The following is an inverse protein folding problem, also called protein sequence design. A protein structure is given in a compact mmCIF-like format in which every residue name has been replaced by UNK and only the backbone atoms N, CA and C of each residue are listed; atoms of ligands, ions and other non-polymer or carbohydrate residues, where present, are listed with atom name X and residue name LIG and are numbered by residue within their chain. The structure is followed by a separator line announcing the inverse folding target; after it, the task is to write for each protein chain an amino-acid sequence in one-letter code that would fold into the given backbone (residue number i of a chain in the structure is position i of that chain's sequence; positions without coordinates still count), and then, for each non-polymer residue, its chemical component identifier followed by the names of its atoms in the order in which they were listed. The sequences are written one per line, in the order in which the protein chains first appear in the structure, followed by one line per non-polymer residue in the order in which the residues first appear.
data_IF_863866133812
#
_entry.id   IF_863866133812
#
_cell.length_a   1.000
_cell.length_b   1.000
_cell.length_c   1.000
_cell.angle_alpha   90.00
_cell.angle_beta   90.00
_cell.angle_gamma   90.00
#
_symmetry.space_group_name_H-M   'P 1'
#
loop_
_entity.id
_entity.type
_entity.pdbx_description
1 polymer ?
#
# COMPACT_ATOMS: atom_id res chain seq x y z
N UNK A 1 -9.08 -65.74 -10.15
CA UNK A 1 -9.50 -64.28 -9.77
C UNK A 1 -8.92 -63.72 -8.28
N UNK A 2 -7.98 -63.05 -8.65
CA UNK A 2 -7.33 -62.90 -6.97
C UNK A 2 -7.33 -61.62 -6.61
N UNK A 3 -8.07 -61.23 -5.56
CA UNK A 3 -8.51 -59.56 -4.96
C UNK A 3 -7.11 -59.11 -4.56
N UNK A 4 -6.81 -57.73 -4.98
CA UNK A 4 -5.55 -57.22 -4.05
C UNK A 4 -5.86 -56.01 -2.99
N UNK A 5 -5.10 -56.01 -2.07
CA UNK A 5 -5.26 -55.81 -0.74
C UNK A 5 -5.26 -54.05 -0.85
N UNK A 6 -6.03 -53.23 0.04
CA UNK A 6 -5.81 -51.90 1.17
C UNK A 6 -4.26 -51.47 1.13
N UNK A 7 -3.56 -50.84 0.45
CA UNK A 7 -3.10 -49.85 1.49
C UNK A 7 -2.27 -48.64 1.05
N UNK A 8 -2.15 -47.15 1.23
CA UNK A 8 -1.18 -46.87 1.84
C UNK A 8 -1.62 -45.56 1.97
N UNK A 9 -1.54 -44.77 3.31
CA UNK A 9 -1.90 -43.31 2.88
C UNK A 9 -1.34 -42.31 2.40
N UNK A 10 -1.70 -41.34 1.28
CA UNK A 10 -1.56 -39.94 0.65
C UNK A 10 -1.87 -39.40 1.59
N UNK A 11 -1.71 -38.83 2.93
CA UNK A 11 -1.13 -37.43 4.32
C UNK A 11 -0.82 -36.74 3.14
N UNK A 12 -1.51 -36.13 1.71
CA UNK A 12 -0.87 -34.85 2.14
C UNK A 12 -0.39 -33.70 2.88
N UNK A 13 0.46 -33.32 3.34
CA UNK A 13 0.53 -32.31 4.23
C UNK A 13 0.38 -30.91 3.58
N UNK A 14 -1.01 -30.68 4.16
CA UNK A 14 -1.45 -29.84 4.53
C UNK A 14 -0.43 -28.69 5.18
N UNK A 15 0.37 -27.98 4.41
CA UNK A 15 1.35 -27.13 5.29
C UNK A 15 -0.32 -25.59 5.15
N UNK A 16 -0.43 -25.94 5.56
CA UNK A 16 -1.25 -24.08 6.12
C UNK A 16 -0.29 -23.14 6.00
N UNK A 17 -0.36 -22.64 4.67
CA UNK A 17 0.57 -21.70 4.29
C UNK A 17 0.07 -20.52 5.17
N UNK A 18 1.01 -20.17 5.83
CA UNK A 18 0.74 -19.03 7.17
C UNK A 18 1.00 -17.92 6.39
N UNK A 19 -0.55 -17.21 5.50
CA UNK A 19 -0.65 -16.25 5.53
C UNK A 19 -0.56 -14.83 5.96
N UNK A 20 0.06 -14.17 6.10
CA UNK A 20 0.39 -12.91 6.69
C UNK A 20 -1.08 -12.08 6.35
N UNK A 21 -1.75 -12.56 7.38
CA UNK A 21 -3.28 -11.80 7.64
C UNK A 21 -3.34 -10.44 7.58
N UNK A 22 -4.45 -10.14 7.47
CA UNK A 22 -4.97 -8.32 7.42
C UNK A 22 -4.90 -7.78 8.39
N UNK A 23 -3.74 -8.09 10.10
CA UNK A 23 -3.44 -7.59 11.07
C UNK A 23 -2.83 -6.49 10.87
N UNK A 24 -2.37 -6.19 9.89
CA UNK A 24 -1.65 -4.84 9.10
C UNK A 24 -2.45 -4.14 9.01
N UNK A 25 -3.33 -4.06 8.46
CA UNK A 25 -5.03 -3.60 7.74
C UNK A 25 -6.12 -3.26 8.97
N UNK A 26 -6.24 -4.05 10.35
CA UNK A 26 -6.91 -3.92 11.21
C UNK A 26 -6.06 -2.70 11.91
N UNK A 27 -4.62 -2.70 12.26
CA UNK A 27 -3.58 -2.14 12.54
C UNK A 27 -3.94 -0.56 12.18
N UNK A 28 -3.95 -0.26 10.90
CA UNK A 28 -3.59 0.78 10.26
C UNK A 28 -5.16 1.52 10.74
N UNK A 29 -6.11 0.57 10.49
CA UNK A 29 -7.23 1.14 10.54
C UNK A 29 -7.62 1.82 12.44
N UNK A 30 -6.94 1.21 12.96
CA UNK A 30 -7.38 1.27 14.46
C UNK A 30 -6.04 3.11 14.62
N UNK A 31 -4.77 3.22 13.93
CA UNK A 31 -4.18 4.33 13.65
C UNK A 31 -5.08 5.38 13.63
N UNK A 32 -5.53 4.95 12.37
CA UNK A 32 -6.92 6.31 11.35
C UNK A 32 -7.69 6.30 12.32
N UNK A 33 -7.92 6.18 12.99
CA UNK A 33 -9.51 6.11 13.76
C UNK A 33 -8.99 6.92 15.04
N UNK A 34 -7.85 6.60 15.74
CA UNK A 34 -7.51 6.84 16.87
C UNK A 34 -6.60 8.52 16.72
N UNK A 35 -6.31 8.89 15.03
CA UNK A 35 -5.83 10.33 14.97
C UNK A 35 -4.23 9.97 14.88
N UNK A 36 -3.67 8.74 14.63
CA UNK A 36 -2.28 8.73 14.61
C UNK A 36 -1.82 9.20 13.28
N UNK A 37 -0.99 10.38 13.07
CA UNK A 37 -0.32 10.34 12.12
C UNK A 37 0.96 9.97 11.73
N UNK A 38 1.51 9.56 10.97
CA UNK A 38 2.45 9.13 10.48
C UNK A 38 3.62 10.57 10.23
N UNK A 39 4.29 10.84 11.30
CA UNK A 39 5.06 12.24 11.12
C UNK A 39 6.42 12.13 9.54
N UNK A 40 6.13 13.04 8.86
CA UNK A 40 6.90 12.67 8.04
C UNK A 40 7.68 14.28 7.84
N UNK A 41 8.88 14.15 7.82
CA UNK A 41 9.85 15.43 7.49
C UNK A 41 9.83 16.20 5.99
N UNK A 42 9.62 16.82 5.70
CA UNK A 42 9.48 17.68 4.40
C UNK A 42 10.77 19.41 4.50
N UNK A 43 11.22 19.28 3.88
CA UNK A 43 12.42 20.59 3.73
C UNK A 43 11.09 21.79 2.39
N UNK A 44 11.60 22.71 3.47
CA UNK A 44 10.29 23.82 2.85
C UNK A 44 10.40 24.42 1.57
N UNK A 45 12.18 24.65 1.33
CA UNK A 45 12.50 24.80 0.24
C UNK A 45 13.11 24.21 -0.71
N UNK A 46 13.35 22.35 -1.11
CA UNK A 46 13.48 21.62 -2.00
C UNK A 46 12.33 20.77 -2.31
N UNK A 47 11.22 20.86 -1.34
CA UNK A 47 9.58 19.95 -1.13
C UNK A 47 10.41 18.30 -1.14
N UNK A 48 11.71 17.96 -0.33
CA UNK A 48 12.19 16.89 -0.03
C UNK A 48 11.69 16.45 0.72
N UNK A 49 11.08 14.75 1.28
CA UNK A 49 11.05 14.70 2.26
C UNK A 49 12.27 13.54 2.82
N UNK A 50 12.59 13.48 4.14
CA UNK A 50 13.28 12.89 4.70
C UNK A 50 13.08 12.32 6.30
N UNK A 51 13.91 11.52 6.50
CA UNK A 51 13.50 10.64 7.44
C UNK A 51 13.10 9.23 7.61
N UNK A 52 12.73 8.66 9.09
CA UNK A 52 12.38 7.35 8.48
C UNK A 52 11.19 7.08 7.55
N UNK A 53 10.54 7.80 7.60
CA UNK A 53 9.25 7.42 6.94
C UNK A 53 9.31 8.17 5.33
N UNK A 54 10.91 8.52 5.20
CA UNK A 54 10.66 9.69 3.64
C UNK A 54 10.47 8.43 2.74
N UNK A 55 10.64 7.62 2.50
CA UNK A 55 10.73 6.51 1.27
C UNK A 55 9.28 5.85 1.31
N UNK A 56 8.59 5.60 2.61
CA UNK A 56 6.71 4.91 2.44
C UNK A 56 6.57 6.43 2.15
N UNK A 57 6.28 7.64 2.50
CA UNK A 57 5.64 8.83 1.92
C UNK A 57 6.04 8.87 0.65
N UNK A 58 7.29 8.98 -0.42
CA UNK A 58 7.35 8.82 -1.71
C UNK A 58 6.80 7.84 -2.39
N UNK A 59 6.35 6.82 -1.79
CA UNK A 59 6.00 5.68 -2.19
C UNK A 59 4.44 5.53 -2.23
N UNK A 60 3.71 6.35 -1.58
CA UNK A 60 2.65 6.19 -1.42
C UNK A 60 2.09 7.31 -2.56
N UNK A 61 3.22 8.39 -2.10
CA UNK A 61 2.26 9.82 -3.37
C UNK A 61 2.71 9.33 -4.95
N UNK A 62 3.65 8.24 -5.22
CA UNK A 62 3.34 7.95 -6.56
C UNK A 62 2.32 7.09 -7.11
N UNK A 63 1.83 6.50 -5.92
CA UNK A 63 0.38 5.54 -5.76
C UNK A 63 -0.80 6.33 -6.26
N UNK A 64 -0.82 7.14 -5.55
CA UNK A 64 -1.89 8.55 -5.21
C UNK A 64 -2.17 9.44 -6.67
N UNK A 65 -0.40 9.60 -7.68
CA UNK A 65 0.18 9.97 -8.74
C UNK A 65 -0.68 9.46 -9.61
N UNK A 66 -0.36 7.92 -9.64
CA UNK A 66 -0.80 6.92 -10.81
C UNK A 66 -1.91 7.19 -10.96
N UNK A 67 -2.84 6.78 -10.10
CA UNK A 67 -4.58 6.73 -9.82
C UNK A 67 -4.85 8.17 -10.15
N UNK A 68 -4.59 9.22 -10.09
CA UNK A 68 -5.23 10.06 -10.81
C UNK A 68 -4.99 11.10 -11.79
N UNK A 69 -3.12 10.89 -12.37
CA UNK A 69 -2.67 11.29 -13.33
C UNK A 69 -2.83 10.80 -14.28
N UNK A 70 -3.13 10.51 -15.49
CA UNK A 70 -3.19 9.73 -17.04
C UNK A 70 -1.86 9.50 -17.01
N UNK A 71 -0.99 8.26 -17.69
CA UNK A 71 0.03 7.71 -17.69
C UNK A 71 0.23 8.30 -19.44
N UNK A 72 -0.79 9.16 -19.78
CA UNK A 72 -0.35 9.80 -21.05
C UNK A 72 0.11 11.52 -20.81
N UNK A 73 0.01 11.88 -19.79
CA UNK A 73 0.33 12.94 -19.35
C UNK A 73 1.63 12.99 -18.90
N UNK A 74 2.58 13.72 -19.83
CA UNK A 74 4.48 13.82 -20.27
C UNK A 74 5.00 14.45 -19.37
N UNK A 75 4.14 15.10 -18.09
CA UNK A 75 5.25 15.55 -17.24
C UNK A 75 4.15 15.94 -15.99
N UNK A 76 4.72 16.25 -14.46
CA UNK A 76 3.80 16.65 -13.80
C UNK A 76 3.47 18.24 -14.20
N UNK A 77 3.83 19.20 -14.77
CA UNK A 77 3.59 20.68 -15.30
C UNK A 77 2.45 20.50 -15.79
N UNK A 78 2.38 19.33 -17.06
CA UNK A 78 1.27 19.22 -17.81
C UNK A 78 -0.37 18.90 -16.41
N UNK A 79 -0.08 18.29 -15.83
CA UNK A 79 -1.35 18.18 -14.83
C UNK A 79 -2.13 19.16 -14.51
N UNK A 80 -3.50 18.88 -14.82
CA UNK A 80 -4.42 20.57 -14.28
C UNK A 80 -4.47 20.58 -12.86
N UNK A 81 -4.85 21.93 -12.70
CA UNK A 81 -4.78 22.15 -11.27
C UNK A 81 -5.87 21.40 -10.12
N UNK A 82 -6.94 20.79 -11.02
CA UNK A 82 -8.00 20.21 -10.47
C UNK A 82 -7.35 18.97 -10.12
N UNK A 83 -6.73 18.53 -10.77
CA UNK A 83 -6.11 17.12 -10.47
C UNK A 83 -5.02 17.00 -9.19
N UNK A 84 -4.26 18.38 -9.34
CA UNK A 84 -3.29 18.52 -8.13
C UNK A 84 -4.19 18.62 -7.28
N UNK A 85 -4.99 19.13 -7.12
CA UNK A 85 -6.27 19.68 -6.02
C UNK A 85 -6.81 18.76 -5.20
N UNK A 86 -6.64 17.57 -6.07
CA UNK A 86 -7.24 16.36 -5.74
C UNK A 86 -6.46 15.21 -4.96
N UNK A 87 -5.05 15.45 -5.46
CA UNK A 87 -3.66 14.94 -4.84
C UNK A 87 -3.85 15.33 -3.60
N UNK A 88 -4.00 16.79 -3.50
CA UNK A 88 -3.87 17.52 -1.93
C UNK A 88 -4.75 17.30 -1.15
N UNK A 89 -6.16 16.87 -1.65
CA UNK A 89 -7.27 16.38 -0.54
C UNK A 89 -7.16 15.17 -0.18
N UNK A 90 -6.88 14.16 -0.95
CA UNK A 90 -6.35 12.96 -0.58
C UNK A 90 -5.42 12.64 0.40
N UNK A 91 -4.41 13.49 0.73
CA UNK A 91 -3.34 14.00 1.33
C UNK A 91 -3.57 14.45 2.79
N UNK A 92 -4.54 15.26 3.02
CA UNK A 92 -5.34 15.98 3.68
C UNK A 92 -6.40 15.13 4.51
N UNK A 93 -7.28 14.19 3.82
CA UNK A 93 -8.32 13.52 4.52
C UNK A 93 -7.74 12.48 4.71
N UNK A 94 -6.48 11.76 3.95
CA UNK A 94 -5.47 10.35 4.72
C UNK A 94 -5.25 10.41 5.83
#
# INVERSE_FOLDING_TARGET
MAESPHSSGDEVPTTSRRTRGATRLRQLILRRNAGERTPVIIDVVTGVASGPNAYVFRSYLGVLARDRISILTPSFDHVSEADRNLIWQDLLVS
#
